data_IF_253060988509
#
_entry.id   IF_253060988509
#
_cell.length_a   1.000
_cell.length_b   1.000
_cell.length_c   1.000
_cell.angle_alpha   90.00
_cell.angle_beta   90.00
_cell.angle_gamma   90.00
#
_symmetry.space_group_name_H-M   'P 1'
#
loop_
_entity.id
_entity.type
_entity.pdbx_description
1 polymer ?
#
# COMPACT_ATOMS: atom_id res chain seq x y z
N UNK A 1 -43.55 -16.99 5.79
CA UNK A 1 -42.69 -16.65 4.42
C UNK A 1 -40.65 -16.89 4.97
N UNK A 2 -39.94 -17.69 4.27
CA UNK A 2 -38.59 -17.32 4.93
C UNK A 2 -38.56 -16.44 3.83
N UNK A 3 -37.37 -15.37 4.67
CA UNK A 3 -36.79 -14.69 3.60
C UNK A 3 -36.17 -14.87 2.51
N UNK A 4 -35.98 -14.67 1.09
CA UNK A 4 -35.58 -15.08 0.34
C UNK A 4 -33.85 -14.96 0.63
N UNK A 5 -33.49 -15.79 0.06
CA UNK A 5 -31.74 -16.23 0.62
C UNK A 5 -31.06 -14.39 -0.34
N UNK A 6 -31.11 -13.69 0.17
CA UNK A 6 -29.58 -12.49 -0.48
C UNK A 6 -28.73 -13.56 -1.23
N UNK A 7 -28.48 -12.80 -2.76
CA UNK A 7 -27.71 -13.41 -3.20
C UNK A 7 -26.39 -13.11 -2.95
N UNK A 8 -25.31 -13.75 -2.56
CA UNK A 8 -24.14 -13.23 -1.87
C UNK A 8 -23.58 -11.81 -2.70
N UNK A 9 -22.53 -11.24 -2.02
CA UNK A 9 -22.29 -9.88 -2.66
C UNK A 9 -21.14 -10.76 -3.70
N UNK A 10 -21.06 -10.13 -4.98
CA UNK A 10 -20.31 -9.83 -6.53
C UNK A 10 -18.96 -9.58 -5.51
N UNK A 11 -17.94 -9.99 -6.18
CA UNK A 11 -16.78 -9.38 -6.00
C UNK A 11 -16.78 -7.59 -6.21
N UNK A 12 -17.00 -6.97 -7.06
CA UNK A 12 -16.88 -5.58 -6.83
C UNK A 12 -17.91 -5.20 -5.51
N UNK A 13 -19.17 -5.29 -5.27
CA UNK A 13 -19.36 -5.27 -4.15
C UNK A 13 -18.91 -5.44 -3.09
N UNK A 14 -18.23 -6.39 -3.06
CA UNK A 14 -17.47 -6.49 -1.46
C UNK A 14 -16.22 -5.39 -1.35
N UNK A 15 -15.42 -5.18 -2.65
CA UNK A 15 -14.75 -4.29 -2.46
C UNK A 15 -15.29 -3.31 -2.36
N UNK A 16 -16.74 -2.40 -2.84
CA UNK A 16 -17.15 -1.42 -2.78
C UNK A 16 -17.37 -0.84 -0.75
N UNK A 17 -18.35 -2.78 -0.69
CA UNK A 17 -18.91 -2.21 0.98
C UNK A 17 -17.80 -2.49 1.86
N UNK A 18 -16.49 -2.86 1.72
CA UNK A 18 -15.18 -2.72 2.34
C UNK A 18 -14.81 -1.13 2.47
N UNK A 19 -14.76 -0.74 1.03
CA UNK A 19 -14.00 0.72 1.39
C UNK A 19 -15.23 1.53 2.01
N UNK A 20 -16.33 1.40 1.39
CA UNK A 20 -17.38 2.06 2.54
C UNK A 20 -17.14 2.30 3.96
N UNK A 21 -17.23 0.89 4.51
CA UNK A 21 -16.77 0.65 5.53
C UNK A 21 -15.82 1.95 6.50
N UNK A 22 -14.46 1.69 5.51
CA UNK A 22 -13.49 2.53 6.35
C UNK A 22 -13.38 3.47 5.64
N UNK A 23 -14.11 4.65 4.64
CA UNK A 23 -14.14 5.72 4.51
C UNK A 23 -15.05 6.49 5.10
N UNK A 24 -16.21 5.64 6.27
CA UNK A 24 -16.98 6.22 7.28
C UNK A 24 -16.33 6.28 8.42
N UNK A 25 -15.18 5.87 8.36
CA UNK A 25 -14.33 5.62 9.77
C UNK A 25 -13.28 7.02 10.07
N UNK A 26 -13.18 7.18 8.38
CA UNK A 26 -12.17 8.63 8.43
C UNK A 26 -11.00 8.07 7.20
N UNK A 27 -11.17 6.86 7.27
CA UNK A 27 -9.82 7.04 5.95
C UNK A 27 -10.24 7.39 5.19
N UNK A 28 -8.95 8.05 4.23
CA UNK A 28 -8.76 8.21 3.00
C UNK A 28 -9.12 7.11 2.20
N UNK A 29 -9.35 7.14 1.48
CA UNK A 29 -9.62 6.05 0.09
C UNK A 29 -8.85 6.37 -1.21
N UNK A 30 -7.74 5.76 -1.65
CA UNK A 30 -7.15 5.82 -2.43
C UNK A 30 -6.84 4.93 -3.68
N UNK A 31 -6.66 5.36 -4.51
CA UNK A 31 -6.67 4.48 -5.84
C UNK A 31 -5.52 3.42 -5.78
N UNK A 32 -5.66 2.51 -6.80
CA UNK A 32 -4.51 1.71 -6.15
C UNK A 32 -3.22 2.09 -7.17
N UNK A 33 -2.00 1.73 -6.55
CA UNK A 33 -0.74 2.50 -7.36
C UNK A 33 -0.10 1.59 -8.34
N UNK A 34 0.15 3.00 -9.75
CA UNK A 34 0.40 2.19 -10.99
C UNK A 34 1.51 2.11 -11.39
N UNK A 35 2.33 1.43 -10.14
CA UNK A 35 3.82 0.74 -10.25
C UNK A 35 3.41 -0.66 -9.65
N UNK A 36 3.80 -1.58 -10.44
CA UNK A 36 4.67 -2.81 -9.91
C UNK A 36 4.36 -3.02 -8.60
N UNK A 37 3.69 -3.63 -7.48
CA UNK A 37 3.87 -3.86 -6.08
C UNK A 37 3.92 -5.32 -6.10
N UNK A 38 4.58 -6.01 -5.19
CA UNK A 38 4.89 -7.97 -4.70
C UNK A 38 3.59 -7.77 -3.29
N UNK A 39 3.39 -6.37 -2.86
CA UNK A 39 2.21 -6.51 -1.89
C UNK A 39 1.54 -4.94 -1.51
N UNK A 40 0.63 -4.59 -1.17
CA UNK A 40 -0.25 -3.50 -1.05
C UNK A 40 0.49 -2.84 0.43
N UNK A 41 1.90 -3.23 0.95
CA UNK A 41 2.83 -3.13 2.07
C UNK A 41 3.49 -1.80 1.31
N UNK A 42 3.99 -2.46 -0.47
CA UNK A 42 4.79 -1.81 -1.02
C UNK A 42 4.64 -0.42 -1.54
N UNK A 43 3.60 -0.37 -1.75
CA UNK A 43 2.72 1.41 -2.04
C UNK A 43 3.04 2.20 -1.39
N UNK A 44 3.71 3.19 -1.99
CA UNK A 44 3.80 4.44 -1.35
C UNK A 44 2.59 4.76 -0.21
N UNK A 45 1.13 4.67 -0.26
CA UNK A 45 0.85 4.92 0.88
C UNK A 45 0.67 3.90 2.06
N UNK A 46 1.18 3.23 2.04
CA UNK A 46 1.60 2.52 3.23
C UNK A 46 3.19 2.46 3.37
N UNK A 47 4.01 2.38 2.79
CA UNK A 47 5.57 2.27 3.13
C UNK A 47 6.18 3.43 3.25
N UNK A 48 5.63 4.46 2.82
CA UNK A 48 6.03 5.72 2.96
C UNK A 48 5.55 6.50 3.98
N UNK A 49 4.46 6.20 4.62
CA UNK A 49 2.84 7.39 5.22
C UNK A 49 3.27 6.35 6.59
N UNK A 50 3.98 5.25 6.74
CA UNK A 50 4.16 4.64 8.32
C UNK A 50 5.10 5.43 8.64
N UNK A 51 6.02 5.98 8.26
CA UNK A 51 7.61 6.28 8.30
C UNK A 51 7.30 8.14 9.03
N UNK A 52 7.65 8.14 10.34
CA UNK A 52 7.71 9.64 10.94
C UNK A 52 6.31 9.63 11.58
N UNK A 53 6.03 10.80 12.33
CA UNK A 53 5.29 11.12 13.11
C UNK A 53 4.05 11.18 12.51
N UNK A 54 3.18 11.42 11.83
CA UNK A 54 2.50 12.07 11.40
C UNK A 54 1.44 10.85 11.07
N UNK A 55 0.05 11.60 12.00
CA UNK A 55 -1.42 10.63 11.69
C UNK A 55 -1.57 10.37 10.44
N UNK A 56 -2.02 8.94 9.84
CA UNK A 56 -2.60 8.83 8.82
C UNK A 56 -3.92 7.82 8.84
N UNK A 57 -4.74 7.51 8.38
CA UNK A 57 -5.65 6.42 8.22
C UNK A 57 -6.40 6.51 6.48
N UNK A 58 -5.78 5.26 5.84
CA UNK A 58 -5.72 5.02 4.50
C UNK A 58 -6.46 3.61 4.15
N UNK A 59 -7.56 3.57 3.23
CA UNK A 59 -7.83 2.15 2.52
C UNK A 59 -7.69 2.46 1.12
N UNK A 60 -7.40 1.04 0.50
CA UNK A 60 -6.90 1.41 -0.78
C UNK A 60 -6.79 -0.20 -1.52
N UNK A 61 -7.73 -0.82 -2.80
CA UNK A 61 -7.09 -1.76 -3.10
C UNK A 61 -6.21 -1.81 -4.03
N UNK A 62 -5.29 -2.82 -3.77
CA UNK A 62 -3.72 -3.33 -4.52
C UNK A 62 -3.47 -4.15 -5.43
N UNK A 63 -4.00 -4.23 -6.78
CA UNK A 63 -3.04 -4.88 -7.38
C UNK A 63 -1.49 -5.47 -7.07
N UNK A 64 -1.26 -7.10 -6.45
CA UNK A 64 -0.55 -7.52 -6.26
C UNK A 64 0.07 -8.80 -7.02
N UNK A 65 1.72 -8.19 -7.62
CA UNK A 65 2.22 -9.60 -8.45
C UNK A 65 3.01 -9.84 -7.85
N UNK A 66 2.94 -11.46 -8.17
CA UNK A 66 3.84 -12.38 -7.16
C UNK A 66 4.29 -13.05 -8.43
N UNK A 67 5.16 -13.05 -9.30
CA UNK A 67 5.49 -14.20 -10.83
C UNK A 67 5.57 -15.08 -10.00
N UNK A 68 6.21 -15.72 -8.93
CA UNK A 68 6.78 -16.75 -8.69
C UNK A 68 5.43 -17.93 -8.49
N UNK A 69 4.39 -17.32 -8.10
CA UNK A 69 3.02 -17.75 -8.01
C UNK A 69 2.41 -18.12 -8.86
N UNK A 70 2.18 -17.35 -10.10
CA UNK A 70 1.47 -17.83 -11.53
C UNK A 70 1.60 -19.44 -11.53
N UNK A 71 0.28 -19.92 -11.95
CA UNK A 71 -0.02 -21.32 -12.55
C UNK A 71 -0.92 -21.78 -13.47
N UNK A 72 -0.93 -20.80 -14.62
CA UNK A 72 -1.43 -20.72 -15.91
C UNK A 72 -2.69 -20.60 -15.83
N UNK A 73 -3.12 -20.39 -14.66
CA UNK A 73 -4.63 -20.64 -14.59
C UNK A 73 -4.76 -21.75 -14.52
N UNK A 74 -4.20 -22.45 -14.22
CA UNK A 74 -4.74 -24.39 -13.78
C UNK A 74 -4.55 -24.78 -12.20
N UNK A 75 -4.54 -23.51 -11.35
CA UNK A 75 -4.54 -23.81 -10.17
C UNK A 75 -5.64 -22.80 -9.05
N UNK A 76 -7.25 -23.81 -8.72
CA UNK A 76 -7.61 -22.67 -8.36
C UNK A 76 -7.97 -21.41 -7.08
N UNK A 77 -6.39 -22.01 -6.66
CA UNK A 77 -6.64 -21.17 -5.43
C UNK A 77 -5.08 -20.09 -5.58
N UNK A 78 -4.45 -20.22 -6.48
CA UNK A 78 -2.88 -19.57 -6.05
C UNK A 78 -2.93 -18.50 -7.94
N UNK A 79 -2.37 -17.58 -8.11
CA UNK A 79 -2.56 -16.23 -8.34
C UNK A 79 -1.12 -15.57 -8.30
N UNK A 80 -0.85 -15.41 -9.67
CA UNK A 80 0.28 -14.19 -9.84
C UNK A 80 0.15 -12.84 -9.74
N UNK A 81 -1.20 -12.75 -9.63
CA UNK A 81 -1.63 -11.37 -9.46
C UNK A 81 -3.04 -11.33 -8.77
N UNK A 82 -3.00 -10.57 -7.35
CA UNK A 82 -4.39 -11.06 -6.52
C UNK A 82 -4.38 -9.34 -5.73
N UNK A 83 -5.76 -9.03 -5.92
CA UNK A 83 -6.24 -8.06 -5.13
C UNK A 83 -6.05 -8.12 -3.67
N UNK A 84 -5.61 -6.71 -2.69
CA UNK A 84 -5.20 -6.83 -1.70
C UNK A 84 -6.37 -5.73 -1.03
N UNK A 85 -7.13 -5.62 -0.46
CA UNK A 85 -7.68 -4.21 0.79
C UNK A 85 -6.30 -4.16 1.31
N UNK A 86 -5.98 -3.28 1.50
CA UNK A 86 -5.17 -2.02 2.47
C UNK A 86 -5.32 -1.09 3.05
N UNK A 87 -5.65 -1.46 4.85
CA UNK A 87 -6.14 -0.71 5.13
C UNK A 87 -4.97 -0.39 6.66
N UNK A 88 -4.41 1.13 6.40
CA UNK A 88 -3.37 1.92 7.39
C UNK A 88 -3.80 2.57 8.55
N UNK A 89 -3.81 2.33 9.75
CA UNK A 89 -4.45 3.25 10.70
C UNK A 89 -3.20 3.64 11.26
N UNK A 90 -3.09 4.74 11.78
CA UNK A 90 -1.74 5.45 12.50
C UNK A 90 -1.95 6.67 13.19
N UNK A 91 -2.16 6.59 14.29
CA UNK A 91 -1.48 5.52 15.44
C UNK A 91 -3.12 3.99 15.55
N UNK A 92 -2.95 3.53 15.63
CA UNK A 92 -3.74 2.22 15.40
C UNK A 92 -4.90 2.42 17.06
N UNK A 93 -5.84 2.31 16.48
CA UNK A 93 -7.26 2.81 17.43
C UNK A 93 -7.44 0.87 18.67
N UNK A 94 -7.28 1.93 19.78
CA UNK A 94 -7.65 0.71 20.99
C UNK A 94 -8.21 -0.51 20.77
N UNK A 95 -9.69 -0.10 19.81
CA UNK A 95 -10.63 -1.50 19.77
C UNK A 95 -10.21 -1.79 18.25
N UNK A 96 -9.11 -1.91 18.03
CA UNK A 96 -8.73 -2.26 16.33
C UNK A 96 -9.33 -3.88 15.70
N UNK A 97 -9.18 -4.50 16.65
CA UNK A 97 -9.52 -6.29 16.56
C UNK A 97 -11.06 -6.10 16.63
N UNK A 98 -12.19 -5.54 17.50
CA UNK A 98 -13.58 -5.02 17.55
C UNK A 98 -13.95 -4.59 15.64
N UNK A 99 -12.96 -3.37 15.61
CA UNK A 99 -13.43 -2.53 14.47
C UNK A 99 -12.94 -3.63 12.92
N UNK A 100 -12.25 -4.33 13.42
CA UNK A 100 -11.57 -5.57 12.21
C UNK A 100 -12.74 -6.37 11.78
N UNK A 101 -13.50 -6.91 12.59
CA UNK A 101 -14.70 -8.12 13.10
C UNK A 101 -15.92 -7.11 12.66
N UNK A 102 -16.10 -6.10 13.31
CA UNK A 102 -16.99 -5.24 12.52
C UNK A 102 -17.40 -5.43 10.93
N UNK A 103 -15.86 -5.21 10.27
CA UNK A 103 -15.33 -4.81 8.88
C UNK A 103 -16.13 -6.88 8.19
N UNK A 104 -16.36 -7.63 8.90
CA UNK A 104 -16.12 -8.62 8.76
C UNK A 104 -17.95 -8.85 8.07
N UNK A 105 -18.86 -8.50 9.58
CA UNK A 105 -19.72 -8.51 9.91
C UNK A 105 -20.68 -7.69 8.52
N UNK A 106 -19.85 -6.39 8.42
CA UNK A 106 -20.40 -5.53 7.10
C UNK A 106 -20.29 -6.32 5.57
N UNK A 107 -19.96 -6.80 5.47
CA UNK A 107 -19.82 -7.75 4.37
C UNK A 107 -20.30 -9.05 4.79
N UNK A 108 -21.22 -9.73 4.97
CA UNK A 108 -22.07 -10.25 5.33
C UNK A 108 -22.03 -11.77 5.73
N UNK A 109 -20.50 -11.66 6.67
CA UNK A 109 -20.05 -13.03 7.85
C UNK A 109 -20.95 -13.19 8.95
N UNK A 110 -21.29 -13.80 9.20
CA UNK A 110 -22.00 -14.17 10.51
C UNK A 110 -21.21 -14.55 10.80
N UNK A 111 -20.27 -13.80 12.50
CA UNK A 111 -19.13 -14.48 13.15
C UNK A 111 -19.78 -15.67 14.21
N UNK A 112 -20.71 -15.75 13.98
CA UNK A 112 -21.64 -16.55 15.53
C UNK A 112 -21.32 -18.27 14.77
N UNK A 113 -21.51 -18.02 13.46
CA UNK A 113 -21.49 -19.53 12.45
C UNK A 113 -20.29 -19.91 12.20
N UNK A 114 -19.12 -19.23 12.12
CA UNK A 114 -17.68 -19.42 12.09
C UNK A 114 -17.00 -19.26 12.73
N UNK A 115 -15.82 -19.85 12.61
CA UNK A 115 -14.50 -20.48 13.38
C UNK A 115 -13.96 -18.66 13.10
N UNK A 116 -13.32 -17.84 13.61
CA UNK A 116 -12.68 -17.34 13.57
C UNK A 116 -11.26 -17.29 14.65
N UNK A 117 -9.96 -17.03 14.26
CA UNK A 117 -8.68 -17.32 14.69
C UNK A 117 -7.68 -16.40 14.17
N UNK A 118 -7.23 -15.95 15.21
CA UNK A 118 -6.12 -15.05 15.37
C UNK A 118 -4.75 -15.70 15.64
N UNK A 119 -4.19 -16.61 14.74
CA UNK A 119 -2.63 -16.91 15.14
C UNK A 119 -2.00 -16.44 14.53
N UNK A 120 -0.92 -16.76 15.34
CA UNK A 120 -0.26 -15.77 16.00
C UNK A 120 1.11 -15.54 14.39
N UNK A 121 1.70 -14.90 13.62
CA UNK A 121 2.33 -14.58 12.79
C UNK A 121 2.92 -13.22 11.98
N UNK A 122 4.40 -13.01 12.99
CA UNK A 122 5.54 -12.43 12.67
C UNK A 122 5.47 -11.84 11.22
N UNK A 123 5.20 -10.99 10.80
CA UNK A 123 5.45 -10.25 9.19
C UNK A 123 6.70 -9.82 8.82
N UNK A 124 7.21 -10.16 7.80
CA UNK A 124 9.02 -9.79 7.31
C UNK A 124 8.82 -9.45 6.18
N UNK A 125 9.46 -8.09 5.47
CA UNK A 125 9.33 -7.74 4.59
C UNK A 125 10.95 -7.56 3.88
N UNK A 126 11.87 -8.60 3.78
CA UNK A 126 13.17 -8.68 3.88
C UNK A 126 13.56 -7.70 2.50
N UNK A 127 12.58 -7.31 1.58
CA UNK A 127 13.43 -6.41 0.92
C UNK A 127 13.09 -4.91 1.31
N UNK A 128 11.98 -4.51 1.64
CA UNK A 128 11.88 -3.20 2.62
C UNK A 128 12.14 -2.76 3.69
N UNK A 129 12.70 -3.78 4.69
CA UNK A 129 13.28 -3.74 5.98
C UNK A 129 12.78 -3.62 6.86
N UNK A 130 11.45 -3.65 6.40
CA UNK A 130 10.18 -3.83 7.11
C UNK A 130 9.66 -4.99 7.83
N UNK A 131 9.52 -5.02 9.02
CA UNK A 131 8.67 -6.10 9.90
C UNK A 131 7.50 -5.80 10.94
N UNK A 132 6.71 -6.51 11.65
CA UNK A 132 5.73 -6.19 12.54
C UNK A 132 5.52 -7.80 13.21
N UNK A 133 4.77 -7.55 14.42
CA UNK A 133 4.25 -8.76 14.93
C UNK A 133 2.65 -8.27 14.77
N UNK A 134 1.65 -9.47 15.12
CA UNK A 134 0.32 -9.94 14.43
C UNK A 134 -0.03 -10.97 14.45
N UNK A 135 -1.07 -10.85 13.69
CA UNK A 135 -2.15 -12.47 13.21
C UNK A 135 -1.91 -12.59 11.54
N UNK A 136 -2.14 -14.04 10.91
CA UNK A 136 -2.95 -14.30 10.02
C UNK A 136 -4.13 -14.60 10.55
N UNK A 137 -5.30 -14.48 10.18
CA UNK A 137 -6.29 -14.28 10.53
C UNK A 137 -7.26 -15.49 10.04
N UNK A 138 -7.74 -16.33 10.55
CA UNK A 138 -8.49 -17.11 9.76
C UNK A 138 -9.75 -17.43 10.41
N UNK A 139 -10.29 -17.75 8.75
CA UNK A 139 -12.00 -17.73 9.16
C UNK A 139 -12.39 -19.70 8.61
N UNK A 140 -12.70 -20.21 9.35
CA UNK A 140 -13.03 -21.60 9.12
C UNK A 140 -11.95 -22.41 8.57
N UNK A 141 -10.48 -21.98 8.96
CA UNK A 141 -9.16 -22.35 8.85
C UNK A 141 -9.00 -22.02 7.49
N UNK A 142 -9.62 -21.11 6.84
CA UNK A 142 -8.73 -20.16 5.39
C UNK A 142 -8.46 -18.88 5.96
N UNK A 143 -7.34 -18.26 5.66
CA UNK A 143 -6.25 -17.10 5.97
C UNK A 143 -6.93 -16.26 5.01
N UNK A 144 -7.60 -15.57 5.55
CA UNK A 144 -8.50 -14.18 4.80
C UNK A 144 -7.54 -12.83 5.12
N UNK A 145 -6.66 -12.60 5.95
CA UNK A 145 -6.46 -11.17 6.58
C UNK A 145 -5.05 -11.66 7.42
N UNK A 146 -3.66 -10.34 6.46
CA UNK A 146 -2.85 -10.18 7.10
C UNK A 146 -2.84 -8.93 8.24
N UNK A 147 -2.69 -9.52 9.33
CA UNK A 147 -3.03 -8.38 10.84
C UNK A 147 -1.70 -7.77 11.53
N UNK A 148 -1.34 -6.87 10.99
CA UNK A 148 0.03 -6.91 11.38
C UNK A 148 0.59 -5.16 12.30
N UNK A 149 0.83 -5.37 13.35
CA UNK A 149 1.40 -3.43 14.16
C UNK A 149 3.03 -3.73 13.37
N UNK A 150 2.87 -2.76 12.63
CA UNK A 150 4.60 -2.50 12.14
C UNK A 150 5.63 -1.89 13.19
N UNK A 151 6.67 -2.56 13.51
CA UNK A 151 6.99 -2.03 14.42
C UNK A 151 8.75 -1.33 13.46
N UNK A 152 8.57 -1.60 12.51
CA UNK A 152 10.18 -1.24 11.60
C UNK A 152 9.67 -1.16 10.56
N UNK A 153 9.95 -0.11 9.71
CA UNK A 153 10.03 0.14 7.93
C UNK A 153 10.99 1.08 7.49
N UNK A 154 11.59 0.62 6.26
CA UNK A 154 12.95 1.08 5.72
C UNK A 154 14.08 1.35 6.69
N UNK A 155 14.17 0.45 7.25
CA UNK A 155 15.45 -0.15 8.42
C UNK A 155 14.77 0.91 10.02
N UNK A 156 13.91 1.83 9.88
CA UNK A 156 13.59 2.94 10.83
C UNK A 156 12.85 2.14 11.91
N UNK A 157 12.84 2.30 13.13
CA UNK A 157 11.84 2.06 14.05
C UNK A 157 10.89 3.30 13.91
N UNK A 158 9.67 2.61 14.34
CA UNK A 158 7.99 3.36 13.63
C UNK A 158 7.79 4.00 15.45
N UNK A 159 7.85 5.37 15.77
CA UNK A 159 6.89 5.59 16.28
C UNK A 159 6.28 6.81 15.87
N UNK A 160 4.77 7.36 16.27
CA UNK A 160 4.43 6.38 16.53
C UNK A 160 3.82 5.01 16.06
N UNK A 161 3.31 3.44 16.02
CA UNK A 161 3.49 2.13 15.28
C UNK A 161 2.03 2.04 14.60
N UNK A 162 2.31 1.90 13.44
CA UNK A 162 0.74 1.77 12.72
C UNK A 162 0.41 0.29 12.96
N UNK A 163 -0.78 0.11 12.87
CA UNK A 163 -1.98 -1.27 11.87
C UNK A 163 -1.76 -1.13 10.41
N UNK A 164 -1.80 -2.66 9.84
CA UNK A 164 -1.91 -2.86 8.72
C UNK A 164 -3.14 -3.91 8.81
N UNK A 165 -4.13 -3.44 8.13
CA UNK A 165 -4.89 -4.66 7.55
C UNK A 165 -4.95 -5.30 6.54
N UNK A 166 -4.59 -6.65 5.74
CA UNK A 166 -4.51 -6.85 4.55
C UNK A 166 -5.17 -8.01 4.06
N UNK A 167 -6.86 -7.89 3.43
CA UNK A 167 -7.21 -8.38 3.36
C UNK A 167 -7.49 -9.14 1.76
N UNK A 168 -7.02 -10.40 1.86
CA UNK A 168 -7.01 -10.95 0.36
C UNK A 168 -8.48 -11.48 -0.24
N UNK A 169 -9.02 -10.50 -0.58
CA UNK A 169 -10.23 -10.34 -1.36
C UNK A 169 -10.90 -11.13 -2.09
N UNK A 170 -10.16 -12.29 -3.02
CA UNK A 170 -10.29 -13.30 -4.09
C UNK A 170 -10.79 -14.40 -2.65
N UNK A 171 -10.05 -14.54 -1.73
CA UNK A 171 -10.29 -15.67 -0.82
C UNK A 171 -11.83 -15.25 -0.32
N UNK A 172 -11.93 -14.32 0.25
CA UNK A 172 -13.04 -14.15 1.02
C UNK A 172 -14.32 -14.11 -0.11
N UNK A 173 -14.32 -13.29 -1.21
CA UNK A 173 -15.87 -13.37 -2.01
C UNK A 173 -15.96 -15.24 -2.42
N UNK A 174 -14.22 -16.07 -2.74
CA UNK A 174 -14.95 -17.31 -2.57
C UNK A 174 -15.36 -18.08 -1.92
N UNK A 175 -15.14 -17.38 -0.34
CA UNK A 175 -15.75 -17.93 0.87
C UNK A 175 -17.03 -17.45 0.93
N UNK A 176 -17.74 -16.35 0.55
CA UNK A 176 -18.82 -15.91 0.96
C UNK A 176 -19.97 -16.52 -0.23
N UNK A 177 -18.94 -16.92 -1.83
CA UNK A 177 -19.76 -17.41 -2.56
C UNK A 177 -19.65 -18.73 -2.76
N UNK A 178 -19.49 -19.40 -1.92
CA UNK A 178 -19.21 -20.85 -1.57
C UNK A 178 -19.16 -21.42 -3.00
N UNK A 179 -17.71 -21.18 -3.48
CA UNK A 179 -17.18 -21.57 -4.56
C UNK A 179 -15.46 -21.91 -4.59
N UNK A 180 -15.15 -23.43 -5.01
CA UNK A 180 -13.78 -23.98 -5.23
C UNK A 180 -12.61 -23.18 -5.56
N UNK A 181 -13.04 -22.64 -6.80
CA UNK A 181 -12.18 -21.59 -7.92
C UNK A 181 -12.32 -20.41 -7.52
N UNK A 182 -11.43 -19.63 -7.43
CA UNK A 182 -11.03 -18.60 -7.28
C UNK A 182 -11.74 -17.67 -8.69
N UNK A 183 -12.03 -18.36 -9.88
CA UNK A 183 -11.96 -18.21 -11.46
C UNK A 183 -13.94 -18.52 -11.77
N UNK A 184 -14.27 -18.72 -10.71
CA UNK A 184 -15.98 -18.84 -10.61
C UNK A 184 -16.46 -17.69 -9.99
N UNK A 185 -15.67 -17.34 -9.01
CA UNK A 185 -16.32 -15.97 -8.40
C UNK A 185 -17.53 -14.70 -9.30
N UNK A 186 -18.32 -14.56 -8.84
CA UNK A 186 -19.07 -14.01 -9.45
C UNK A 186 -18.37 -12.42 -9.03
N UNK A 187 -18.07 -11.88 -10.31
CA UNK A 187 -17.48 -10.60 -10.45
C UNK A 187 -18.55 -9.31 -10.58
N UNK A 188 -19.37 -9.13 -11.12
CA UNK A 188 -20.57 -8.44 -11.46
C UNK A 188 -21.67 -9.21 -11.94
N UNK A 189 -23.14 -8.59 -11.85
CA UNK A 189 -24.00 -9.16 -11.65
C UNK A 189 -25.20 -8.14 -12.56
N UNK A 190 -25.65 -7.96 -13.67
CA UNK A 190 -26.37 -7.42 -14.19
C UNK A 190 -27.82 -7.20 -13.72
N UNK A 191 -28.44 -6.12 -13.02
CA UNK A 191 -29.31 -6.53 -12.40
C UNK A 191 -31.05 -6.03 -13.06
N UNK A 192 -31.24 -6.01 -14.67
CA UNK A 192 -31.89 -6.23 -15.07
C UNK A 192 -31.98 -7.64 -15.94
N UNK A 193 -30.66 -8.43 -16.33
CA UNK A 193 -30.92 -9.53 -16.86
C UNK A 193 -30.46 -10.67 -16.09
N UNK A 194 -29.74 -10.03 -15.12
CA UNK A 194 -29.41 -10.85 -14.16
C UNK A 194 -27.97 -11.91 -14.43
N UNK A 195 -27.51 -11.58 -15.47
CA UNK A 195 -26.32 -12.15 -16.51
C UNK A 195 -25.33 -11.83 -15.27
N UNK A 196 -23.93 -12.69 -15.41
CA UNK A 196 -23.28 -12.50 -14.37
C UNK A 196 -21.94 -12.72 -15.22
N UNK A 197 -20.73 -12.03 -14.89
CA UNK A 197 -19.87 -11.57 -15.37
C UNK A 197 -18.58 -12.54 -14.17
N UNK A 198 -17.91 -13.58 -14.62
CA UNK A 198 -17.01 -13.83 -13.76
C UNK A 198 -15.22 -13.69 -13.83
N UNK A 199 -15.03 -13.83 -12.61
CA UNK A 199 -13.43 -13.70 -11.94
C UNK A 199 -12.75 -14.18 -13.07
N UNK A 200 -13.00 -15.48 -13.82
CA UNK A 200 -12.20 -15.71 -14.82
C UNK A 200 -12.51 -14.94 -16.44
N UNK A 201 -13.48 -14.56 -16.60
CA UNK A 201 -13.67 -14.03 -17.88
C UNK A 201 -12.93 -12.90 -18.22
N UNK A 202 -12.71 -12.24 -16.81
CA UNK A 202 -12.05 -10.73 -16.76
C UNK A 202 -10.49 -10.93 -16.62
N UNK A 203 -10.19 -11.93 -15.42
CA UNK A 203 -8.58 -12.20 -15.23
C UNK A 203 -7.84 -13.63 -15.71
N UNK A 204 -8.49 -14.71 -16.32
CA UNK A 204 -7.87 -15.78 -16.67
C UNK A 204 -7.05 -15.77 -17.72
N UNK A 205 -7.23 -14.54 -18.58
CA UNK A 205 -6.08 -14.41 -19.54
C UNK A 205 -4.65 -14.04 -19.21
N UNK A 206 -5.00 -12.79 -17.66
CA UNK A 206 -4.16 -12.44 -17.51
C UNK A 206 -2.58 -13.13 -16.81
N UNK A 207 -3.75 -13.93 -16.17
CA UNK A 207 -2.99 -15.12 -15.39
C UNK A 207 -2.28 -16.70 -16.26
N UNK A 208 -2.44 -16.21 -17.46
CA UNK A 208 -2.49 -17.63 -18.46
C UNK A 208 -0.90 -17.15 -18.80
N UNK A 209 -1.16 -15.67 -19.89
CA UNK A 209 -0.14 -14.71 -20.68
C UNK A 209 1.17 -14.48 -19.44
N UNK A 210 0.94 -13.91 -18.34
CA UNK A 210 1.83 -13.49 -17.32
C UNK A 210 2.36 -15.00 -16.98
N UNK A 211 1.95 -15.93 -16.55
CA UNK A 211 2.76 -17.04 -16.36
C UNK A 211 3.69 -17.61 -17.27
N UNK A 212 3.32 -17.29 -18.62
CA UNK A 212 4.19 -17.65 -19.70
C UNK A 212 4.94 -16.67 -19.96
N UNK A 213 5.22 -15.24 -19.36
CA UNK A 213 6.14 -14.21 -19.53
C UNK A 213 6.87 -14.65 -18.38
N UNK A 214 6.42 -14.74 -16.92
CA UNK A 214 7.24 -14.49 -15.71
C UNK A 214 8.19 -16.10 -15.79
N UNK A 215 7.57 -17.64 -16.53
CA UNK A 215 8.40 -18.31 -16.56
C UNK A 215 9.09 -19.27 -17.58
N UNK A 216 8.51 -18.50 -18.98
CA UNK A 216 9.29 -19.09 -20.08
C UNK A 216 9.57 -17.56 -21.01
N UNK A 217 8.99 -16.61 -21.14
CA UNK A 217 9.68 -15.44 -22.53
C UNK A 217 10.40 -14.44 -21.51
N UNK A 218 10.20 -14.27 -20.53
CA UNK A 218 10.97 -13.12 -20.17
C UNK A 218 12.35 -12.68 -20.11
N UNK A 219 13.37 -12.48 -20.94
CA UNK A 219 14.92 -12.07 -21.05
C UNK A 219 15.46 -11.88 -19.84
N UNK A 220 16.16 -13.28 -19.61
CA UNK A 220 17.16 -12.69 -18.44
C UNK A 220 18.17 -11.70 -18.13
N UNK A 221 19.03 -11.91 -19.62
CA UNK A 221 20.06 -10.35 -19.56
C UNK A 221 19.49 -8.79 -19.72
N UNK A 222 18.20 -8.67 -21.08
CA UNK A 222 17.50 -7.54 -20.15
C UNK A 222 17.14 -7.34 -19.59
N UNK A 223 16.44 -8.26 -18.63
CA UNK A 223 15.77 -8.05 -17.41
C UNK A 223 16.79 -7.89 -16.33
N UNK A 224 17.93 -8.22 -16.17
CA UNK A 224 19.05 -7.66 -15.30
C UNK A 224 19.51 -6.42 -15.83
N UNK A 225 19.66 -6.16 -17.47
CA UNK A 225 20.26 -4.45 -17.83
C UNK A 225 19.16 -3.44 -17.01
N UNK A 226 17.65 -3.59 -17.20
CA UNK A 226 16.56 -3.25 -16.77
C UNK A 226 16.95 -2.98 -14.85
N UNK A 227 17.22 -4.05 -14.01
CA UNK A 227 17.69 -4.09 -13.15
C UNK A 227 19.13 -3.10 -12.67
N UNK A 228 19.80 -3.20 -13.50
CA UNK A 228 20.93 -2.59 -13.09
C UNK A 228 21.05 -0.74 -13.22
N UNK A 229 20.02 -0.42 -14.63
CA UNK A 229 19.60 0.51 -15.04
C UNK A 229 18.82 1.39 -13.72
N UNK A 230 17.77 0.62 -13.07
CA UNK A 230 16.73 1.30 -12.29
C UNK A 230 17.55 1.38 -10.74
N UNK A 231 18.37 0.61 -10.70
CA UNK A 231 19.41 0.35 -9.06
C UNK A 231 20.25 1.88 -9.43
N UNK A 232 20.84 1.88 -10.76
CA UNK A 232 21.80 3.33 -10.35
C UNK A 232 21.20 4.55 -10.37
N UNK A 233 20.08 4.40 -11.20
CA UNK A 233 19.72 5.80 -11.11
C UNK A 233 19.02 6.05 -10.06
N UNK A 234 18.09 5.20 -9.04
CA UNK A 234 17.58 4.96 -7.84
C UNK A 234 18.64 5.83 -6.64
N UNK A 235 19.98 4.37 -6.64
CA UNK A 235 20.80 4.81 -5.85
C UNK A 235 21.83 6.61 -6.39
N UNK A 236 21.69 7.08 -7.50
CA UNK A 236 22.63 8.39 -7.99
C UNK A 236 21.39 9.59 -7.24
N UNK A 237 19.65 9.57 -7.41
CA UNK A 237 19.12 10.76 -6.76
C UNK A 237 19.29 10.47 -5.27
N UNK A 238 19.54 9.03 -4.37
CA UNK A 238 19.47 9.31 -2.96
C UNK A 238 20.99 9.45 -2.34
N UNK A 239 22.16 9.53 -3.33
CA UNK A 239 23.69 10.29 -3.11
C UNK A 239 23.02 11.85 -3.57
N UNK A 240 22.05 12.02 -4.60
CA UNK A 240 22.45 13.92 -4.44
C UNK A 240 21.45 14.17 -3.49
N UNK A 241 20.06 13.25 -3.10
CA UNK A 241 19.36 14.38 -2.07
C UNK A 241 20.87 14.19 -0.53
N UNK A 242 21.40 13.63 -0.75
CA UNK A 242 22.74 13.37 0.79
C UNK A 242 23.76 14.70 0.61
N UNK A 243 24.19 14.79 -0.98
CA UNK A 243 24.76 15.70 -0.79
C UNK A 243 24.27 17.42 -0.89
N UNK A 244 23.07 17.17 -0.67
CA UNK A 244 22.50 18.74 -0.80
C UNK A 244 22.16 18.76 0.75
N UNK A 245 22.33 17.60 1.83
CA UNK A 245 22.45 18.01 3.38
C UNK A 245 23.90 18.68 3.49
N UNK A 246 24.89 18.03 3.00
CA UNK A 246 26.03 18.44 3.20
C UNK A 246 26.28 19.61 2.96
N UNK A 247 25.75 20.09 1.55
CA UNK A 247 26.24 21.90 0.89
C UNK A 247 25.53 22.54 1.67
N UNK A 248 24.06 22.13 2.59
CA UNK A 248 23.83 23.20 3.37
C UNK A 248 23.57 23.50 5.14
N UNK A 249 25.21 22.66 5.00
CA UNK A 249 25.95 22.60 6.69
C UNK A 249 26.58 24.03 6.34
N UNK A 250 26.95 24.73 7.52
CA UNK A 250 27.40 26.22 7.67
C UNK A 250 29.42 26.32 7.38
N UNK A 251 29.68 25.31 7.15
CA UNK A 251 30.67 25.12 6.02
C UNK A 251 31.03 26.23 4.90
N UNK A 252 31.62 27.47 4.58
CA UNK A 252 31.84 27.72 3.09
C UNK A 252 32.56 27.28 2.17
N UNK A 253 31.79 26.41 1.33
CA UNK A 253 32.08 25.58 -0.52
C UNK A 253 32.17 26.51 -1.26
N UNK A 254 33.66 26.90 -1.69
CA UNK A 254 33.88 28.03 -3.18
C UNK A 254 32.37 27.88 -3.77
N UNK A 255 32.62 29.34 -4.30
CA UNK A 255 31.32 29.83 -5.29
C UNK A 255 31.81 29.92 -6.15
N UNK A 256 31.66 28.61 -7.06
CA UNK A 256 32.19 28.38 -8.25
C UNK A 256 32.14 26.58 -8.64
N UNK A 257 31.02 26.58 -9.18
CA UNK A 257 30.10 25.86 -10.21
C UNK A 257 29.18 25.91 -10.30
N UNK A 258 28.27 26.53 -11.44
CA UNK A 258 27.39 26.71 -12.27
C UNK A 258 27.04 25.28 -12.88
N UNK A 259 26.37 24.55 -11.87
CA UNK A 259 25.60 23.31 -11.89
C UNK A 259 24.33 23.85 -12.25
N UNK A 260 23.90 23.80 -13.37
CA UNK A 260 22.73 23.97 -14.25
C UNK A 260 21.77 22.65 -14.13
N UNK A 261 20.67 22.55 -13.63
CA UNK A 261 19.77 21.52 -13.40
C UNK A 261 19.82 20.79 -12.21
N UNK A 262 20.55 20.99 -10.59
CA UNK A 262 20.18 20.01 -9.55
C UNK A 262 19.00 20.87 -8.76
N UNK A 263 17.73 20.06 -8.25
CA UNK A 263 17.08 21.02 -7.12
C UNK A 263 17.90 21.30 -5.81
N UNK A 264 17.72 22.60 -5.99
CA UNK A 264 18.62 23.46 -4.79
C UNK A 264 17.40 23.34 -3.04
N UNK A 265 16.09 23.03 -3.55
CA UNK A 265 15.25 23.03 -2.59
C UNK A 265 14.93 21.23 -2.01
N UNK A 266 15.54 20.96 -0.54
CA UNK A 266 15.42 19.62 -0.22
C UNK A 266 14.08 19.74 -0.20
N UNK A 267 12.98 20.32 -0.09
CA UNK A 267 11.62 19.73 0.13
C UNK A 267 10.93 19.54 -1.06
N UNK A 268 11.38 19.67 -2.37
CA UNK A 268 10.98 19.22 -3.62
C UNK A 268 11.77 18.00 -4.49
N UNK A 269 12.46 17.92 -3.40
CA UNK A 269 13.52 16.51 -4.08
C UNK A 269 12.77 15.34 -4.55
N UNK A 270 12.65 14.35 -5.82
CA UNK A 270 11.93 13.85 -6.22
C UNK A 270 11.89 11.94 -5.46
N UNK A 271 11.74 12.03 -4.36
CA UNK A 271 12.06 10.79 -3.60
C UNK A 271 11.37 9.90 -3.66
N UNK A 272 9.58 10.31 -4.32
CA UNK A 272 8.53 9.55 -4.63
C UNK A 272 9.26 9.18 -5.78
N UNK A 273 10.23 9.41 -7.09
CA UNK A 273 10.36 9.04 -8.44
C UNK A 273 11.49 7.90 -8.09
N UNK A 274 12.45 8.02 -7.10
CA UNK A 274 13.13 7.42 -6.64
C UNK A 274 13.00 5.87 -6.24
N UNK A 275 11.61 6.04 -5.45
CA UNK A 275 10.90 4.94 -4.76
C UNK A 275 10.31 4.35 -5.76
N UNK A 276 9.67 4.68 -6.88
CA UNK A 276 9.43 3.93 -8.18
C UNK A 276 10.23 3.02 -8.78
N UNK A 277 11.54 3.26 -9.06
CA UNK A 277 12.63 3.21 -9.62
C UNK A 277 13.00 1.67 -8.32
N UNK A 278 12.94 2.27 -7.05
CA UNK A 278 13.06 0.92 -6.06
C UNK A 278 12.18 -0.23 -6.54
N UNK A 279 10.40 0.37 -6.34
CA UNK A 279 9.69 -0.83 -6.31
C UNK A 279 10.13 -1.55 -7.94
N UNK A 280 10.57 -1.07 -9.41
CA UNK A 280 10.89 -1.49 -10.23
C UNK A 280 12.07 -2.61 -10.30
N UNK A 281 12.73 -2.04 -9.25
CA UNK A 281 14.15 -3.19 -8.88
C UNK A 281 12.90 -3.87 -8.71
N UNK A 282 12.53 -4.09 -7.46
CA UNK A 282 11.80 -5.41 -6.68
C UNK A 282 11.05 -6.18 -7.89
N UNK A 283 9.98 -5.43 -8.65
CA UNK A 283 9.32 -6.48 -9.64
C UNK A 283 10.72 -6.99 -10.25
N UNK A 284 11.03 -6.79 -11.51
CA UNK A 284 12.49 -7.69 -11.97
C UNK A 284 13.22 -8.54 -10.99
N UNK A 285 13.12 -8.67 -9.85
CA UNK A 285 14.24 -9.34 -9.02
C UNK A 285 13.10 -10.62 -8.91
N UNK A 286 11.47 -10.23 -8.67
CA UNK A 286 10.29 -11.45 -8.58
C UNK A 286 10.63 -11.75 -9.98
N UNK A 287 10.63 -11.21 -11.01
CA UNK A 287 10.69 -12.20 -12.39
C UNK A 287 12.01 -13.14 -12.45
N UNK A 288 13.26 -12.44 -12.05
CA UNK A 288 14.44 -13.02 -12.27
C UNK A 288 14.23 -14.54 -11.52
N UNK A 289 13.58 -14.34 -10.66
CA UNK A 289 13.56 -15.16 -9.28
C UNK A 289 12.46 -16.48 -9.77
N UNK A 290 11.47 -16.15 -10.44
CA UNK A 290 10.37 -17.02 -10.79
C UNK A 290 11.08 -17.57 -12.33
N UNK A 291 11.83 -16.69 -13.26
CA UNK A 291 12.87 -17.54 -13.97
C UNK A 291 13.56 -18.46 -14.16
N UNK A 292 14.08 -18.50 -12.38
CA UNK A 292 15.17 -19.25 -12.10
C UNK A 292 16.24 -18.90 -12.57
N UNK A 293 16.62 -17.31 -12.56
CA UNK A 293 17.71 -16.66 -13.12
C UNK A 293 18.72 -16.13 -12.27
N UNK A 294 18.17 -16.87 -10.63
CA UNK A 294 19.05 -16.20 -9.38
C UNK A 294 19.48 -17.46 -8.41
N UNK A 295 20.23 -17.72 -8.34
CA UNK A 295 20.50 -19.23 -7.53
C UNK A 295 19.96 -18.41 -5.74
N UNK A 296 19.92 -19.78 -5.14
CA UNK A 296 19.71 -19.06 -3.50
C UNK A 296 20.49 -18.41 -2.83
N UNK A 297 21.85 -18.45 -3.31
CA UNK A 297 23.13 -17.18 -2.72
C UNK A 297 23.35 -15.85 -3.09
N UNK A 298 23.23 -15.49 -4.47
CA UNK A 298 22.44 -14.53 -4.83
C UNK A 298 21.75 -14.03 -4.46
N UNK A 299 20.40 -14.44 -4.53
CA UNK A 299 19.18 -14.26 -4.04
C UNK A 299 19.20 -13.45 -2.51
N UNK A 300 20.07 -13.38 -1.80
CA UNK A 300 20.44 -12.45 -0.63
C UNK A 300 20.80 -11.35 -0.94
N UNK A 301 21.89 -11.59 -1.77
CA UNK A 301 23.10 -10.36 -2.50
C UNK A 301 21.86 -9.35 -3.20
N UNK A 302 20.78 -9.54 -4.13
CA UNK A 302 19.96 -9.27 -4.70
C UNK A 302 18.71 -8.65 -3.85
N UNK A 303 18.16 -9.46 -2.96
CA UNK A 303 17.37 -8.69 -1.86
C UNK A 303 17.90 -7.69 -1.30
N UNK A 304 19.22 -7.65 -0.68
CA UNK A 304 20.44 -6.86 -0.01
C UNK A 304 20.33 -5.43 -0.30
N UNK A 305 20.90 -5.70 -2.24
CA UNK A 305 20.62 -4.57 -2.91
C UNK A 305 19.08 -3.79 -2.86
N UNK A 306 17.84 -4.57 -2.92
CA UNK A 306 16.55 -3.75 -3.01
C UNK A 306 16.08 -3.07 -1.86
N UNK A 307 16.69 -3.54 -0.32
CA UNK A 307 16.60 -3.25 0.44
C UNK A 307 17.44 -1.93 0.99
N UNK A 308 18.68 -1.89 0.36
CA UNK A 308 19.50 -0.51 0.58
C UNK A 308 19.09 0.58 0.08
N UNK A 309 17.94 0.60 -1.23
CA UNK A 309 17.59 1.66 -1.96
C UNK A 309 16.38 2.17 -1.06
N UNK A 310 15.50 0.90 -0.44
CA UNK A 310 14.49 1.41 0.38
C UNK A 310 14.77 1.87 1.63
N UNK A 311 15.73 1.39 2.39
CA UNK A 311 16.56 2.07 3.33
C UNK A 311 17.10 3.28 3.17
N UNK A 312 17.35 3.70 2.13
CA UNK A 312 18.21 5.29 1.60
C UNK A 312 16.96 6.03 1.85
N UNK A 313 15.96 5.60 1.00
CA UNK A 313 14.74 6.28 0.71
C UNK A 313 13.81 6.61 1.83
N UNK A 314 13.82 5.51 2.81
CA UNK A 314 13.04 5.64 3.93
C UNK A 314 13.86 6.96 4.92
N UNK A 315 14.89 7.04 5.27
CA UNK A 315 15.64 7.94 5.87
C UNK A 315 16.02 9.25 5.14
N UNK A 316 16.13 9.30 3.95
CA UNK A 316 15.79 10.89 3.12
C UNK A 316 14.09 11.42 3.09
N UNK A 317 13.48 10.63 3.45
CA UNK A 317 11.67 10.88 3.25
C UNK A 317 11.20 11.43 4.74
N UNK A 318 11.73 10.75 5.55
CA UNK A 318 11.75 11.01 7.39
C UNK A 318 12.37 12.49 7.21
N UNK A 319 13.67 12.24 6.52
CA UNK A 319 14.57 14.23 6.86
C UNK A 319 13.46 14.79 6.05
N UNK A 320 12.92 14.69 5.04
CA UNK A 320 12.38 15.77 4.64
C UNK A 320 11.02 16.08 4.80
N UNK A 321 10.06 15.17 5.87
CA UNK A 321 9.50 15.60 6.40
C UNK A 321 9.47 16.68 7.67
N UNK A 322 10.66 16.10 8.11
CA UNK A 322 11.23 16.84 9.47
C UNK A 322 11.09 18.44 9.07
N UNK A 323 11.94 18.46 8.43
CA UNK A 323 11.98 20.04 7.79
C UNK A 323 11.47 20.96 7.26
N UNK A 324 10.21 19.98 6.45
CA UNK A 324 9.08 20.82 6.06
C UNK A 324 7.88 21.24 7.47
N UNK A 325 8.28 20.63 8.45
CA UNK A 325 7.33 20.43 9.72
C UNK A 325 7.86 21.44 10.36
N UNK A 326 9.36 22.18 10.22
CA UNK A 326 10.06 22.99 11.15
C UNK A 326 9.92 24.50 10.66
N UNK A 327 10.02 23.85 9.07
CA UNK A 327 9.73 25.42 8.33
C UNK A 327 7.83 26.10 8.27
N UNK A 328 7.69 25.18 8.72
CA UNK A 328 5.93 25.59 9.16
C UNK A 328 5.57 26.02 10.41
N UNK A 329 6.26 26.32 11.72
CA UNK A 329 6.63 26.71 12.62
C UNK A 329 7.04 27.16 13.10
N UNK A 330 8.16 28.05 11.82
CA UNK A 330 8.93 29.77 12.07
C UNK A 330 8.52 30.74 11.31
N UNK A 331 7.14 30.18 10.70
CA UNK A 331 5.97 30.86 9.84
C UNK A 331 5.30 31.98 10.89
N UNK A 332 5.02 33.32 10.99
CA UNK A 332 4.85 33.74 11.84
C UNK A 332 2.90 34.23 11.67
N UNK A 333 2.76 33.43 12.92
CA UNK A 333 0.41 33.61 12.48
C UNK A 333 0.42 34.55 11.72
N UNK A 334 -0.77 34.41 10.74
CA UNK A 334 -1.01 35.72 10.29
C UNK A 334 -1.92 36.57 11.18
N UNK A 335 -1.62 37.63 11.48
CA UNK A 335 -2.39 38.53 12.30
C UNK A 335 -3.89 38.77 12.18
N UNK A 336 -4.02 38.74 13.26
CA UNK A 336 -5.68 38.27 13.08
C UNK A 336 -6.21 39.69 13.02
N UNK A 337 -7.03 39.12 11.49
CA UNK A 337 -7.95 39.80 11.26
C UNK A 337 -8.75 41.00 11.91
N UNK A 338 -9.08 41.98 12.55
CA UNK A 338 -9.95 42.45 13.70
C UNK A 338 -11.15 42.60 12.96
N UNK A 339 -11.97 41.73 13.00
CA UNK A 339 -13.24 41.56 13.60
C UNK A 339 -14.17 43.15 13.14
N UNK A 340 -14.54 43.12 12.17
CA UNK A 340 -15.14 44.77 12.01
C UNK A 340 -16.46 44.74 13.30
N UNK A 341 -16.10 46.17 14.01
CA UNK A 341 -17.24 46.46 14.82
C UNK A 341 -19.20 46.22 14.44
N UNK A 342 -19.34 45.96 14.68
CA UNK A 342 -21.23 45.99 14.56
C UNK A 342 -21.49 47.44 15.43
N UNK A 343 -21.88 48.19 14.44
CA UNK A 343 -22.55 49.42 14.90
C UNK A 343 -23.82 48.56 15.58
N UNK A 344 -24.24 49.47 16.83
CA UNK A 344 -24.81 49.32 17.31
C UNK A 344 -26.09 50.39 16.68
N UNK A 345 -27.40 49.84 15.91
CA UNK A 345 -28.46 51.08 15.48
C UNK A 345 -29.46 50.92 16.70
N UNK A 346 -29.00 52.17 17.28
CA UNK A 346 -30.41 52.51 18.27
C UNK A 346 -31.53 52.87 17.48
N UNK A 347 -32.49 51.65 18.02
CA UNK A 347 -34.31 52.03 17.30
C UNK A 347 -34.49 53.06 18.44
N UNK A 348 -35.38 54.09 17.83
CA UNK A 348 -35.53 54.91 18.34
C UNK A 348 -37.49 54.94 18.14
N UNK A 349 -38.09 54.70 19.77
CA UNK A 349 -39.61 54.08 20.20
C UNK A 349 -40.60 54.92 19.25
N UNK A 350 -41.67 54.31 18.46
CA UNK A 350 -42.77 54.80 17.53
C UNK A 350 -43.53 55.02 18.98
N UNK A 351 -43.99 55.92 19.14
CA UNK A 351 -45.22 56.70 19.71
C UNK A 351 -46.66 56.69 18.94
N UNK A 352 -47.78 55.63 19.65
CA UNK A 352 -48.74 55.45 19.52
C UNK A 352 -49.42 54.40 18.71
#
# INVERSE_FOLDING_TARGET
MTPAASNPLTFQELILRLQSFFAERGCVLQQPYDVEVGAGTMAPETFLRVLGAQPYKVAYVQPSRRPADGRYGENPNRLFKHMQLQVILKPPPENIQELYLESLTAIGIDLRQHDIKFEEDNWESPTLGAWGIGWQVMLDGLEITQFTYFQQCGGLDLFPISVELTYGLERIAAFLQDVDSIYDIVWARDPESGAVVKYGDVRLADEQQFSVYNFEAADVEKTWKHFELYEAECRGLIEQYSGLKESQSPHPVAKDATRVGQPQDSSRFPLLAAYDLCLKCSHLFNILDARGAISVTERVGVIARVRALAVGIARAWVDQQNKASSEKNDEPEPAHAKKPKRKKETLSPVTT
#
